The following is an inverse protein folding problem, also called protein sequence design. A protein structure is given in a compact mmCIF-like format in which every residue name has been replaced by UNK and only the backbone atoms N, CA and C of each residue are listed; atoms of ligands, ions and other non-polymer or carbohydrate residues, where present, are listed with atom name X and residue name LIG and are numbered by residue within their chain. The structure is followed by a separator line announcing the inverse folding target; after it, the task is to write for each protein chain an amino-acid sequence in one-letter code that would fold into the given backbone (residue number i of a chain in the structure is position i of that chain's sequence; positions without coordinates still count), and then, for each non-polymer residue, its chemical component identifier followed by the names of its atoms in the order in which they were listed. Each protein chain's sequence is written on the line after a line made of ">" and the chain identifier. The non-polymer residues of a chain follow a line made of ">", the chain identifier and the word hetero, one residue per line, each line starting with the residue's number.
data_IF_852832130713
#
_entry.id   IF_852832130713
#
_cell.length_a   1.000
_cell.length_b   1.000
_cell.length_c   1.000
_cell.angle_alpha   90.00
_cell.angle_beta   90.00
_cell.angle_gamma   90.00
#
_symmetry.space_group_name_H-M   'P 1'
#
loop_
_entity.id
_entity.type
_entity.pdbx_description
1 polymer ?
#
# COMPACT_ATOMS: atom_id res chain seq x y z
N UNK A 1 -12.81 3.63 -25.14
CA UNK A 1 -12.44 2.28 -26.30
C UNK A 1 -10.77 2.51 -25.63
N UNK A 2 -10.20 3.30 -26.47
CA UNK A 2 -8.03 2.64 -26.29
C UNK A 2 -8.07 3.33 -24.89
N UNK A 3 -8.79 4.04 -24.18
CA UNK A 3 -8.10 4.01 -22.41
C UNK A 3 -8.66 2.94 -21.58
N UNK A 4 -9.62 1.99 -22.13
CA UNK A 4 -10.20 0.73 -21.72
C UNK A 4 -9.37 -0.10 -21.63
N UNK A 5 -9.02 -0.28 -23.05
CA UNK A 5 -8.20 -1.62 -23.59
C UNK A 5 -6.84 -1.40 -22.61
N UNK A 6 -6.02 -0.09 -22.87
CA UNK A 6 -4.67 0.18 -22.18
C UNK A 6 -5.09 -0.36 -19.99
N UNK A 7 -6.33 0.12 -19.47
CA UNK A 7 -5.97 0.05 -18.27
C UNK A 7 -6.12 -1.77 -18.11
N UNK A 8 -7.07 -2.13 -19.00
CA UNK A 8 -7.35 -3.43 -18.70
C UNK A 8 -5.99 -4.46 -18.62
N UNK A 9 -5.45 -3.82 -20.11
CA UNK A 9 -3.80 -4.94 -20.44
C UNK A 9 -3.21 -4.43 -19.27
N UNK A 10 -2.93 -3.20 -19.04
CA UNK A 10 -2.15 -2.88 -17.78
C UNK A 10 -2.48 -3.30 -16.06
N UNK A 11 -3.55 -3.74 -16.13
CA UNK A 11 -4.15 -4.45 -14.99
C UNK A 11 -3.87 -6.06 -14.66
N UNK A 12 -4.04 -6.52 -15.77
CA UNK A 12 -3.79 -7.51 -16.33
C UNK A 12 -2.42 -8.11 -16.19
N UNK A 13 -1.44 -7.33 -16.54
CA UNK A 13 0.04 -7.59 -16.45
C UNK A 13 0.46 -7.20 -15.21
N UNK A 14 0.34 -6.21 -14.34
CA UNK A 14 0.37 -6.00 -13.23
C UNK A 14 -0.10 -7.07 -12.26
N UNK A 15 -1.46 -7.49 -12.54
CA UNK A 15 -1.42 -9.30 -11.34
C UNK A 15 -0.92 -10.19 -12.74
N UNK A 16 -0.45 -10.60 -13.16
CA UNK A 16 0.14 -11.44 -13.54
C UNK A 16 1.74 -11.73 -12.82
N UNK A 17 2.14 -10.32 -13.18
CA UNK A 17 3.77 -9.83 -12.36
C UNK A 17 3.77 -10.40 -11.06
N UNK A 18 2.35 -9.30 -10.17
CA UNK A 18 2.85 -9.59 -9.08
C UNK A 18 2.09 -11.36 -8.17
N UNK A 19 1.12 -11.66 -8.96
CA UNK A 19 1.16 -13.25 -8.58
C UNK A 19 2.24 -14.27 -9.27
N UNK A 20 2.66 -13.98 -10.47
CA UNK A 20 3.47 -15.25 -10.61
C UNK A 20 5.05 -14.87 -9.66
N UNK A 21 5.19 -13.22 -9.37
CA UNK A 21 6.57 -13.15 -7.79
C UNK A 21 6.18 -13.86 -6.66
N UNK A 22 4.70 -13.45 -6.09
CA UNK A 22 4.39 -13.84 -4.78
C UNK A 22 4.63 -15.90 -4.51
N UNK A 23 4.01 -16.28 -5.81
CA UNK A 23 4.01 -17.63 -6.29
C UNK A 23 5.43 -18.02 -6.29
N UNK A 24 6.00 -17.44 -6.77
CA UNK A 24 7.45 -17.93 -6.86
C UNK A 24 8.23 -17.91 -5.71
N UNK A 25 7.84 -16.77 -4.83
CA UNK A 25 8.11 -17.28 -3.40
C UNK A 25 7.87 -17.94 -2.52
N UNK A 26 7.04 -18.48 -2.22
CA UNK A 26 6.02 -19.67 -2.08
C UNK A 26 6.56 -20.99 -2.13
N UNK A 27 6.87 -21.25 -3.82
CA UNK A 27 7.66 -22.15 -3.98
C UNK A 27 8.94 -22.38 -3.73
N UNK A 28 9.48 -21.31 -3.42
CA UNK A 28 10.89 -21.08 -3.00
C UNK A 28 11.07 -21.24 -1.22
N UNK A 29 10.27 -20.85 -0.72
CA UNK A 29 10.63 -20.55 0.47
C UNK A 29 9.45 -21.51 1.28
N UNK A 30 10.14 -22.14 2.42
CA UNK A 30 9.51 -22.54 3.44
C UNK A 30 8.66 -22.41 4.53
N UNK A 31 7.41 -22.88 5.16
CA UNK A 31 6.61 -22.31 5.91
C UNK A 31 8.01 -21.77 7.32
N UNK A 32 8.69 -21.87 7.53
CA UNK A 32 9.26 -21.53 8.33
C UNK A 32 10.19 -20.59 8.13
N UNK A 33 10.63 -20.55 6.89
CA UNK A 33 11.45 -19.42 6.35
C UNK A 33 10.58 -17.77 6.04
N UNK A 34 9.17 -18.33 5.84
CA UNK A 34 8.07 -17.37 6.02
C UNK A 34 8.21 -16.39 7.29
N UNK A 35 7.73 -17.52 8.03
CA UNK A 35 7.59 -17.04 9.51
C UNK A 35 8.89 -16.42 10.09
N UNK A 36 10.23 -16.73 9.93
CA UNK A 36 11.49 -16.03 10.22
C UNK A 36 11.46 -14.60 9.36
N UNK A 37 10.61 -14.51 8.02
CA UNK A 37 11.00 -12.76 7.08
C UNK A 37 9.93 -12.20 7.99
N UNK A 38 8.85 -12.83 8.31
CA UNK A 38 7.69 -12.22 9.12
C UNK A 38 8.73 -11.45 10.52
N UNK A 39 9.44 -12.53 11.07
CA UNK A 39 9.96 -11.93 12.65
C UNK A 39 10.84 -11.20 12.74
N UNK A 40 11.46 -11.15 11.52
CA UNK A 40 12.53 -10.18 11.01
C UNK A 40 12.00 -8.65 10.53
N UNK A 41 10.70 -8.91 9.77
CA UNK A 41 10.10 -7.35 9.24
C UNK A 41 11.01 -7.00 7.98
N UNK A 42 11.18 -7.67 7.38
CA UNK A 42 11.68 -7.46 6.21
C UNK A 42 11.38 -7.50 5.05
N UNK A 43 11.65 -6.82 4.19
CA UNK A 43 11.07 -7.35 2.26
C UNK A 43 11.72 -8.86 2.48
N UNK A 44 10.70 -9.91 1.73
CA UNK A 44 10.85 -10.96 1.16
C UNK A 44 12.08 -10.95 -0.18
N UNK A 45 12.37 -10.18 -0.87
CA UNK A 45 13.27 -9.81 -1.90
C UNK A 45 14.30 -10.12 -0.68
N UNK A 46 14.80 -9.11 0.01
CA UNK A 46 16.05 -8.94 0.96
C UNK A 46 15.92 -10.04 2.10
N UNK A 47 15.25 -10.79 2.52
CA UNK A 47 14.63 -11.91 3.23
C UNK A 47 15.92 -13.53 2.43
N UNK A 48 15.10 -13.20 0.93
CA UNK A 48 15.79 -13.95 -0.02
C UNK A 48 16.98 -13.99 -0.45
N UNK A 49 17.65 -12.92 -0.51
CA UNK A 49 18.92 -12.68 -0.83
C UNK A 49 19.78 -12.92 0.38
N UNK A 50 19.48 -12.40 1.64
CA UNK A 50 20.31 -13.12 2.72
C UNK A 50 20.06 -14.73 3.00
N UNK A 51 19.14 -15.57 2.96
CA UNK A 51 19.24 -16.68 2.87
C UNK A 51 19.70 -17.69 2.20
N UNK A 52 19.61 -16.76 0.28
CA UNK A 52 20.86 -17.57 -0.26
C UNK A 52 22.55 -17.45 -0.36
N UNK A 53 22.23 -16.12 0.01
CA UNK A 53 23.89 -15.77 0.65
C UNK A 53 24.20 -16.59 1.54
N UNK A 54 23.65 -16.89 3.08
CA UNK A 54 24.28 -17.75 4.13
C UNK A 54 23.90 -19.33 3.71
N UNK A 55 23.46 -20.08 2.76
CA UNK A 55 23.22 -21.35 2.62
C UNK A 55 24.32 -22.06 1.54
N UNK A 56 25.18 -20.57 0.81
CA UNK A 56 26.01 -21.29 0.16
C UNK A 56 27.56 -21.26 0.73
N UNK A 57 27.43 -21.32 1.95
CA UNK A 57 28.84 -21.83 2.99
C UNK A 57 29.98 -20.81 2.63
N UNK A 58 30.03 -20.55 0.75
CA UNK A 58 31.30 -19.85 0.59
C UNK A 58 30.80 -18.74 -0.07
N UNK A 59 30.88 -17.28 0.44
CA UNK A 59 30.28 -16.31 -0.25
C UNK A 59 31.02 -16.44 -2.01
N UNK A 60 30.53 -17.03 -2.95
CA UNK A 60 30.15 -16.75 -4.26
C UNK A 60 30.23 -15.59 -4.85
N UNK A 61 30.72 -15.10 -5.24
CA UNK A 61 30.70 -13.40 -6.52
C UNK A 61 29.27 -13.06 -6.76
N UNK A 62 28.35 -14.49 -6.80
CA UNK A 62 26.84 -14.34 -7.16
C UNK A 62 26.26 -13.82 -5.84
N UNK A 63 26.46 -14.97 -4.90
CA UNK A 63 25.57 -14.47 -3.71
C UNK A 63 26.00 -13.42 -3.11
N UNK A 64 27.34 -12.63 -3.03
CA UNK A 64 27.77 -11.26 -3.04
C UNK A 64 26.68 -10.23 -4.04
N UNK A 65 26.79 -10.31 -5.37
CA UNK A 65 26.09 -9.71 -6.03
C UNK A 65 24.76 -9.55 -5.94
N UNK A 66 24.08 -10.88 -5.74
CA UNK A 66 22.27 -10.77 -5.31
C UNK A 66 22.19 -9.98 -4.14
N UNK A 67 22.86 -10.40 -3.42
CA UNK A 67 22.77 -9.17 -1.92
C UNK A 67 22.70 -7.93 -1.86
N UNK A 68 23.71 -7.13 -2.90
CA UNK A 68 24.07 -6.01 -2.81
C UNK A 68 22.70 -5.60 -4.06
N UNK A 69 22.46 -6.19 -4.94
CA UNK A 69 21.41 -6.23 -5.62
C UNK A 69 20.40 -5.50 -5.66
N UNK A 70 19.71 -6.39 -4.35
CA UNK A 70 18.61 -6.45 -3.77
C UNK A 70 18.52 -5.05 -2.55
N UNK A 71 19.23 -5.38 -2.19
CA UNK A 71 19.05 -3.74 -1.02
C UNK A 71 19.49 -2.80 -2.13
N UNK A 72 20.02 -2.56 -3.30
CA UNK A 72 20.03 -1.12 -4.66
C UNK A 72 18.02 -1.37 -4.59
N UNK A 73 17.91 -2.38 -5.18
CA UNK A 73 16.29 -2.58 -6.04
C UNK A 73 15.81 -2.00 -5.17
N UNK A 74 15.73 -2.65 -3.46
CA UNK A 74 14.56 -2.20 -2.47
C UNK A 74 14.84 -0.86 -1.94
N UNK A 75 16.03 -0.20 -2.23
CA UNK A 75 16.63 0.93 -2.03
C UNK A 75 15.76 2.21 -2.87
N UNK A 76 15.67 1.88 -4.23
CA UNK A 76 15.26 2.44 -5.54
C UNK A 76 13.68 2.60 -5.61
N UNK A 77 13.20 1.03 -5.07
CA UNK A 77 11.82 0.93 -4.54
C UNK A 77 10.97 1.97 -3.97
N UNK A 78 12.05 1.80 -2.78
CA UNK A 78 10.97 2.42 -1.74
C UNK A 78 11.06 3.87 -2.24
N UNK A 79 12.68 4.78 -2.51
CA UNK A 79 12.29 6.12 -3.38
C UNK A 79 11.40 6.85 -4.40
N UNK A 80 11.07 5.39 -5.22
CA UNK A 80 10.23 5.98 -5.98
C UNK A 80 8.62 5.59 -5.93
N UNK A 81 8.59 5.22 -4.84
CA UNK A 81 7.13 4.46 -3.85
C UNK A 81 6.74 6.06 -2.98
N UNK A 82 7.90 6.69 -2.55
CA UNK A 82 7.91 7.43 -1.92
C UNK A 82 7.11 8.90 -2.11
N UNK A 83 7.54 9.50 -3.57
CA UNK A 83 7.57 10.67 -4.43
C UNK A 83 5.66 10.58 -4.45
N UNK A 84 5.20 9.78 -4.68
CA UNK A 84 3.88 8.99 -4.99
C UNK A 84 2.58 9.54 -3.91
N UNK A 85 3.33 8.52 -2.76
CA UNK A 85 1.97 8.53 -1.73
C UNK A 85 2.63 9.90 -0.75
N UNK A 86 3.71 10.49 -1.05
CA UNK A 86 4.32 11.65 -0.31
C UNK A 86 3.30 13.13 -0.92
N UNK A 87 3.43 13.09 -1.95
CA UNK A 87 2.85 14.26 -2.50
C UNK A 87 1.19 14.03 -2.76
N UNK A 88 0.24 12.79 -3.10
CA UNK A 88 -0.68 12.46 -2.75
C UNK A 88 -1.22 12.77 -1.12
N UNK A 89 -0.64 12.34 -0.05
CA UNK A 89 -0.82 12.67 0.96
C UNK A 89 -0.62 13.99 1.45
N UNK A 90 0.22 15.03 1.41
CA UNK A 90 0.61 16.22 1.73
C UNK A 90 -0.26 17.09 1.14
N UNK A 91 -1.01 16.54 -0.17
CA UNK A 91 -2.16 17.14 -0.93
C UNK A 91 -3.82 16.95 0.12
N UNK A 92 -4.11 15.35 0.80
CA UNK A 92 -4.63 15.06 1.24
C UNK A 92 -5.00 16.02 2.35
N UNK A 93 -3.86 16.32 3.29
CA UNK A 93 -3.71 16.29 4.56
C UNK A 93 -4.05 18.10 4.93
N UNK A 94 -3.24 18.66 3.39
CA UNK A 94 -3.58 20.32 3.39
C UNK A 94 -5.33 20.31 2.83
N UNK A 95 -5.76 19.44 2.18
CA UNK A 95 -7.15 19.34 1.88
C UNK A 95 -7.84 19.66 3.36
N UNK A 96 -7.66 18.51 4.23
CA UNK A 96 -8.15 18.43 5.56
C UNK A 96 -7.88 20.18 6.50
N UNK A 97 -6.81 19.92 6.50
CA UNK A 97 -6.40 21.22 7.19
C UNK A 97 -7.00 22.51 6.86
N UNK A 98 -7.18 22.93 5.24
CA UNK A 98 -7.97 23.87 5.28
C UNK A 98 -9.23 23.65 5.69
N UNK A 99 -10.20 22.53 4.97
CA UNK A 99 -11.39 22.59 5.10
C UNK A 99 -11.75 22.53 6.82
N UNK A 100 -11.38 21.53 7.42
CA UNK A 100 -11.41 21.73 8.60
C UNK A 100 -10.92 23.22 9.66
N UNK A 101 -9.83 23.03 9.56
CA UNK A 101 -8.84 24.36 10.46
C UNK A 101 -9.75 25.54 10.05
N UNK A 102 -9.65 25.57 8.65
CA UNK A 102 -9.75 27.21 8.11
C UNK A 102 -11.05 27.48 7.34
N UNK A 103 -11.93 26.57 7.87
CA UNK A 103 -13.71 26.10 7.04
C UNK A 103 -13.35 26.63 5.66
N UNK A 104 -12.19 26.01 4.68
CA UNK A 104 -12.27 26.16 3.20
C UNK A 104 -11.31 27.92 3.05
N UNK A 105 -11.33 28.32 3.92
CA UNK A 105 -10.56 29.68 3.34
C UNK A 105 -9.16 29.93 3.53
N UNK A 106 -8.71 30.04 1.89
CA UNK A 106 -7.48 29.44 1.37
C UNK A 106 -6.70 30.49 1.80
N UNK A 107 -7.81 32.05 2.27
CA UNK A 107 -6.95 33.69 2.46
C UNK A 107 -6.43 33.60 3.98
N UNK A 108 -6.86 32.56 4.68
CA UNK A 108 -6.25 32.85 6.00
C UNK A 108 -4.56 31.95 6.55
N UNK A 109 -4.34 31.50 5.34
CA UNK A 109 -2.79 30.66 5.67
C UNK A 109 -2.84 30.80 4.16
N UNK A 110 -1.12 30.74 4.29
CA UNK A 110 -0.44 30.68 2.67
C UNK A 110 0.27 29.22 2.66
N UNK A 111 0.20 28.95 1.61
CA UNK A 111 0.30 27.46 0.71
C UNK A 111 1.71 26.97 1.53
N UNK A 112 2.61 27.92 1.30
CA UNK A 112 3.69 27.41 2.65
C UNK A 112 3.84 27.00 3.76
N UNK A 113 3.51 27.80 4.40
CA UNK A 113 3.05 27.55 5.93
C UNK A 113 2.23 26.13 6.17
N UNK A 114 1.18 26.22 5.24
CA UNK A 114 0.58 24.59 5.29
C UNK A 114 1.40 23.50 4.99
N UNK A 115 1.65 24.00 3.65
CA UNK A 115 3.01 22.67 3.19
C UNK A 115 4.10 22.16 4.44
N UNK A 116 4.38 23.29 5.35
CA UNK A 116 5.88 22.94 6.23
C UNK A 116 4.74 22.21 7.21
N UNK A 117 3.80 22.52 7.68
CA UNK A 117 3.20 21.76 8.97
C UNK A 117 2.82 20.31 8.28
N UNK A 118 2.17 20.46 7.23
CA UNK A 118 2.12 18.99 6.91
C UNK A 118 3.53 17.90 6.97
N UNK A 119 4.13 18.66 6.14
CA UNK A 119 5.92 17.93 6.02
C UNK A 119 6.58 17.83 7.59
N UNK A 120 5.84 18.60 8.58
CA UNK A 120 6.89 18.15 9.92
C UNK A 120 6.33 17.21 9.92
N UNK A 121 4.56 16.98 10.00
CA UNK A 121 3.58 15.73 11.11
C UNK A 121 3.82 14.83 9.60
N UNK A 122 3.94 14.65 8.56
CA UNK A 122 4.23 13.42 7.70
C UNK A 122 5.68 12.60 8.13
N UNK A 123 6.37 13.97 7.79
CA UNK A 123 7.87 12.83 7.96
C UNK A 123 8.06 12.60 10.10
N UNK A 124 7.77 13.39 10.84
CA UNK A 124 7.63 13.21 12.18
C UNK A 124 7.13 12.20 12.54
N UNK A 125 5.53 11.61 11.83
CA UNK A 125 4.97 11.00 12.01
C UNK A 125 5.81 9.54 11.44
N UNK A 126 6.42 9.26 10.23
CA UNK A 126 6.69 8.28 9.68
C UNK A 126 8.39 7.88 10.28
N UNK A 127 8.74 9.01 10.67
CA UNK A 127 9.97 8.69 11.23
C UNK A 127 10.04 8.05 13.04
N UNK A 128 8.42 8.61 13.60
CA UNK A 128 8.43 7.67 14.94
C UNK A 128 7.73 6.32 14.36
N UNK A 129 6.99 6.03 13.44
CA UNK A 129 6.75 4.47 12.93
C UNK A 129 7.87 3.52 12.49
N UNK A 130 9.10 4.51 11.91
CA UNK A 130 10.11 3.60 11.33
C UNK A 130 11.12 3.16 12.37
N UNK A 131 11.31 4.02 13.87
CA UNK A 131 12.05 3.68 14.82
C UNK A 131 11.10 2.75 15.78
N UNK A 132 9.71 3.00 16.12
CA UNK A 132 9.28 1.73 16.43
C UNK A 132 9.36 0.84 16.02
N UNK A 133 9.17 0.26 14.81
CA UNK A 133 9.38 -0.82 13.45
C UNK A 133 8.51 -2.03 13.78
N UNK A 134 7.16 -1.18 13.56
CA UNK A 134 5.72 -2.20 13.89
C UNK A 134 5.71 -3.35 12.66
N UNK A 135 5.36 -4.53 12.77
CA UNK A 135 5.44 -5.29 12.06
C UNK A 135 4.07 -5.09 10.63
N UNK A 136 4.85 -5.15 9.60
CA UNK A 136 4.55 -4.25 8.75
C UNK A 136 3.14 -4.94 7.41
N UNK A 137 3.18 -6.16 8.02
CA UNK A 137 2.17 -7.12 7.30
C UNK A 137 0.85 -6.53 9.09
N UNK A 138 0.67 -6.66 10.07
CA UNK A 138 -0.25 -5.80 10.78
C UNK A 138 -0.17 -5.13 10.72
N UNK A 139 0.79 -4.06 10.77
CA UNK A 139 0.34 -2.52 9.98
C UNK A 139 -0.49 -2.72 8.63
N UNK A 140 -0.25 -3.04 7.63
CA UNK A 140 -1.38 -2.95 6.54
C UNK A 140 -2.59 -3.99 6.47
N UNK A 141 -2.25 -4.87 7.12
CA UNK A 141 -3.49 -5.58 7.65
C UNK A 141 -4.87 -4.44 8.62
N UNK A 142 -4.10 -3.91 9.62
CA UNK A 142 -5.02 -3.28 10.58
C UNK A 142 -5.37 -1.97 10.10
N UNK A 143 -4.62 -0.95 9.55
CA UNK A 143 -4.55 0.13 9.19
C UNK A 143 -5.14 0.20 7.47
N UNK A 144 -4.40 -0.62 6.73
CA UNK A 144 -4.54 -0.09 4.75
C UNK A 144 -5.77 -0.89 4.10
N UNK A 145 -6.20 -2.46 4.92
CA UNK A 145 -7.29 -3.36 4.77
C UNK A 145 -8.36 -2.56 4.98
N UNK A 146 -8.87 -1.96 5.85
CA UNK A 146 -9.96 -1.11 6.41
C UNK A 146 -10.36 0.54 5.42
N UNK A 147 -9.49 0.82 5.10
CA UNK A 147 -9.18 2.63 4.29
C UNK A 147 -9.35 1.69 3.25
N UNK A 148 -8.57 0.62 2.49
CA UNK A 148 -9.06 -0.03 1.33
C UNK A 148 -10.02 -0.44 0.27
N UNK A 149 -10.50 -1.02 1.77
CA UNK A 149 -11.98 -1.75 1.55
C UNK A 149 -13.35 -0.46 1.89
N UNK A 150 -13.01 0.60 2.42
CA UNK A 150 -13.80 1.64 2.22
C UNK A 150 -13.84 2.48 1.46
N UNK A 151 -12.48 2.43 0.68
CA UNK A 151 -12.49 3.80 -0.41
C UNK A 151 -12.40 3.27 -1.99
N UNK A 152 -12.09 1.58 -1.85
CA UNK A 152 -12.12 0.94 -2.97
C UNK A 152 -12.89 -0.03 -3.32
N UNK A 153 -13.59 -0.50 -2.37
CA UNK A 153 -14.94 -1.15 -2.29
C UNK A 153 -16.25 -0.37 -2.04
N UNK A 154 -16.45 0.27 -1.06
CA UNK A 154 -17.70 0.86 -0.46
C UNK A 154 -17.62 2.50 -0.95
N UNK A 155 -17.31 2.80 -1.16
CA UNK A 155 -17.25 4.46 -1.46
C UNK A 155 -17.57 4.26 -3.18
N UNK A 156 -17.38 3.71 -4.15
CA UNK A 156 -17.85 3.47 -5.73
C UNK A 156 -19.59 2.89 -5.97
N UNK A 157 -19.62 2.06 -4.93
CA UNK A 157 -20.76 1.69 -4.64
C UNK A 157 -22.03 2.67 -3.93
N UNK A 158 -21.29 3.12 -3.21
CA UNK A 158 -22.28 4.91 -2.80
C UNK A 158 -22.43 5.77 -3.50
N UNK A 159 -21.52 5.97 -4.43
CA UNK A 159 -21.87 6.61 -5.65
C UNK A 159 -22.48 6.50 -6.51
N UNK A 160 -22.08 5.15 -6.68
CA UNK A 160 -23.53 4.64 -7.94
C UNK A 160 -24.82 4.62 -7.46
N UNK A 161 -25.16 4.56 -6.01
CA UNK A 161 -26.46 4.89 -5.60
C UNK A 161 -26.58 6.18 -5.20
N UNK A 162 -26.03 7.63 -5.05
CA UNK A 162 -26.56 8.48 -4.50
C UNK A 162 -26.29 9.67 -6.12
N UNK A 163 -25.00 9.50 -6.64
CA UNK A 163 -25.14 9.95 -7.92
C UNK A 163 -25.65 10.20 -9.07
N UNK A 164 -26.80 11.35 -9.55
CA UNK A 164 -27.50 10.18 -10.70
C UNK A 164 -26.65 10.43 -12.01
N UNK A 165 -25.51 10.48 -11.96
CA UNK A 165 -24.57 10.60 -13.29
C UNK A 165 -24.28 9.17 -13.30
N UNK A 166 -24.52 8.22 -12.28
CA UNK A 166 -23.95 6.91 -12.03
C UNK A 166 -24.92 6.00 -12.07
N UNK A 167 -26.21 6.83 -12.26
CA UNK A 167 -26.88 5.80 -12.26
C UNK A 167 -27.33 4.65 -12.95
N UNK A 168 -26.57 4.22 -14.28
CA UNK A 168 -26.90 3.87 -15.35
C UNK A 168 -26.24 2.06 -15.21
N UNK A 169 -25.69 2.54 -14.05
CA UNK A 169 -24.38 0.88 -13.27
C UNK A 169 -24.95 0.49 -12.16
N UNK A 170 -26.51 0.85 -11.71
CA UNK A 170 -26.77 0.67 -10.52
C UNK A 170 -27.59 -1.05 -10.49
N UNK A 171 -27.61 -1.59 -9.95
CA UNK A 171 -28.35 -3.16 -9.42
C UNK A 171 -27.85 -4.04 -10.47
N UNK A 172 -26.63 -3.58 -10.87
CA UNK A 172 -25.77 -5.73 -11.31
C UNK A 172 -25.13 -6.10 -10.14
N UNK A 173 -25.12 -7.27 -10.61
CA UNK A 173 -24.40 -8.54 -9.75
C UNK A 173 -23.07 -8.05 -8.95
N UNK A 174 -22.11 -7.91 -9.51
CA UNK A 174 -20.97 -7.44 -9.71
C UNK A 174 -20.84 -6.34 -8.47
N UNK A 175 -21.72 -5.07 -8.21
CA UNK A 175 -22.04 -4.08 -6.96
C UNK A 175 -22.32 -4.80 -5.85
N UNK A 176 -23.11 -5.97 -5.78
CA UNK A 176 -23.41 -6.57 -5.01
C UNK A 176 -21.78 -7.50 -4.07
N UNK A 177 -21.49 -7.67 -5.04
CA UNK A 177 -20.65 -8.94 -5.07
C UNK A 177 -19.36 -8.13 -4.22
N UNK A 178 -18.90 -6.95 -4.83
CA UNK A 178 -17.82 -5.73 -4.01
C UNK A 178 -18.15 -5.23 -2.99
N UNK A 179 -19.92 -5.14 -2.82
CA UNK A 179 -20.03 -4.53 -0.92
C UNK A 179 -19.94 -5.38 -0.52
N UNK A 180 -20.69 -6.50 -0.64
CA UNK A 180 -20.50 -7.68 0.90
C UNK A 180 -18.74 -7.95 0.68
N UNK A 181 -17.85 -8.12 0.17
CA UNK A 181 -16.35 -8.67 0.28
C UNK A 181 -15.83 -7.03 1.03
N UNK A 182 -16.40 -5.63 0.28
CA UNK A 182 -15.60 -4.98 1.23
C UNK A 182 -16.43 -4.97 2.83
N UNK A 183 -17.34 -4.76 3.11
CA UNK A 183 -17.91 -4.93 4.30
C UNK A 183 -17.77 -5.93 5.34
N UNK A 184 -17.35 -7.72 4.35
CA UNK A 184 -16.85 -8.58 5.52
C UNK A 184 -15.14 -8.18 5.85
N UNK A 185 -14.26 -7.11 4.68
CA UNK A 185 -13.23 -6.86 5.33
C UNK A 185 -13.07 -6.45 6.37
N UNK A 186 -14.07 -5.26 6.16
CA UNK A 186 -14.21 -3.95 7.58
C UNK A 186 -14.81 -4.89 8.83
N UNK A 187 -15.59 -6.07 8.84
CA UNK A 187 -15.85 -6.81 10.01
C UNK A 187 -14.73 -7.63 10.41
N UNK A 188 -13.92 -7.80 9.71
CA UNK A 188 -13.02 -8.81 10.26
C UNK A 188 -12.26 -8.23 11.08
N UNK A 189 -11.88 -6.97 10.26
CA UNK A 189 -10.30 -6.10 11.02
C UNK A 189 -11.58 -5.81 12.86
N UNK A 190 -12.82 -4.96 12.31
CA UNK A 190 -13.11 -4.94 13.45
C UNK A 190 -13.24 -5.97 14.46
N UNK A 191 -13.67 -7.51 14.43
CA UNK A 191 -14.02 -8.44 15.01
C UNK A 191 -12.29 -9.12 15.56
N UNK A 192 -11.18 -8.57 14.75
CA UNK A 192 -9.84 -8.80 15.57
C UNK A 192 -9.19 -7.95 16.32
N UNK A 193 -9.76 -6.29 16.26
CA UNK A 193 -9.28 -5.74 17.32
C UNK A 193 -10.88 -5.27 18.92
N UNK A 194 -11.61 -6.55 18.99
CA UNK A 194 -12.48 -6.75 19.55
C UNK A 194 -12.27 -8.23 20.52
#
# INVERSE_FOLDING_TARGET
>A
RKCSQIISRASMLMVAVVMFFAFSCLFTLSPANMAEAKAQNIPVLSYLANHFASMTGTKTTFAITLEYAASIIALVAIFKSFFGHYLGTLEGLNGLILKFGYKGDKTKVSLGKLNTISMIFIMGSTWVVAYANPNILDLIEAMGAPIIASLLCLLPMYAIRKAPSLAKYRGRLDNVFVTVIGLLTILNIVYKLF
#
